data_IF_636105904449
#
_entry.id   IF_636105904449
#
_cell.length_a   1.000
_cell.length_b   1.000
_cell.length_c   1.000
_cell.angle_alpha   90.00
_cell.angle_beta   90.00
_cell.angle_gamma   90.00
#
_symmetry.space_group_name_H-M   'P 1'
#
loop_
_entity.id
_entity.type
_entity.pdbx_description
1 polymer ?
#
# COMPACT_ATOMS: atom_id res chain seq x y z
N UNK A 1 -13.98 32.46 -43.86
CA UNK A 1 -14.25 32.62 -42.38
C UNK A 1 -13.93 31.06 -42.29
N UNK A 2 -13.46 30.90 -41.07
CA UNK A 2 -13.60 29.30 -40.08
C UNK A 2 -12.71 30.33 -39.02
N UNK A 3 -13.21 30.35 -37.66
CA UNK A 3 -13.21 30.37 -36.43
C UNK A 3 -12.45 28.92 -35.71
N UNK A 4 -11.29 29.40 -35.35
CA UNK A 4 -10.64 28.08 -34.34
C UNK A 4 -10.83 28.27 -32.82
N UNK A 5 -11.47 27.81 -32.37
CA UNK A 5 -11.62 27.87 -30.66
C UNK A 5 -10.36 27.40 -29.78
N UNK A 6 -10.36 28.47 -29.33
CA UNK A 6 -8.96 28.00 -28.73
C UNK A 6 -9.41 26.69 -27.57
N UNK A 7 -8.89 25.51 -27.45
CA UNK A 7 -9.03 24.74 -26.61
C UNK A 7 -7.98 25.17 -25.13
N UNK A 8 -9.25 25.45 -24.41
CA UNK A 8 -8.73 25.47 -22.69
C UNK A 8 -7.95 24.48 -22.12
N UNK A 9 -6.84 24.99 -21.48
CA UNK A 9 -5.80 24.12 -20.54
C UNK A 9 -6.62 24.16 -19.48
N UNK A 10 -6.75 22.97 -18.79
CA UNK A 10 -7.42 22.73 -17.63
C UNK A 10 -5.94 22.15 -17.28
N UNK A 11 -5.41 22.55 -15.58
CA UNK A 11 -4.13 22.85 -15.10
C UNK A 11 -4.46 20.82 -14.98
N UNK A 12 -3.46 20.24 -15.46
CA UNK A 12 -3.57 18.78 -14.95
C UNK A 12 -3.42 18.53 -13.80
N UNK A 13 -4.46 17.38 -12.99
CA UNK A 13 -4.57 16.58 -11.96
C UNK A 13 -3.85 16.03 -11.80
N UNK A 14 -1.83 16.35 -10.85
CA UNK A 14 -0.88 15.67 -10.54
C UNK A 14 -2.44 14.36 -9.90
N UNK A 15 -1.28 13.00 -9.88
CA UNK A 15 -2.32 12.08 -9.07
C UNK A 15 -1.46 12.09 -7.64
N UNK A 16 -3.10 12.72 -6.92
CA UNK A 16 -2.29 12.39 -5.82
C UNK A 16 -1.97 10.54 -5.57
N UNK A 17 -0.38 10.95 -5.05
CA UNK A 17 0.15 9.59 -4.62
C UNK A 17 0.20 8.59 -3.63
N UNK A 18 -1.13 7.97 -3.91
CA UNK A 18 -1.79 6.94 -3.19
C UNK A 18 -1.77 5.70 -3.87
N UNK A 19 -1.52 5.03 -2.91
CA UNK A 19 -0.80 3.72 -3.23
C UNK A 19 -1.58 2.83 -1.85
N UNK A 20 -1.93 1.41 -2.29
CA UNK A 20 -2.58 -0.08 -1.40
C UNK A 20 -0.78 -0.40 -1.13
N UNK A 21 0.11 -0.54 -0.12
CA UNK A 21 1.07 -1.41 0.52
C UNK A 21 0.02 -2.66 1.25
N UNK A 22 1.12 -3.99 0.85
CA UNK A 22 0.74 -4.91 2.06
C UNK A 22 1.77 -4.85 2.43
N UNK A 23 2.11 -4.92 3.97
CA UNK A 23 3.17 -4.80 4.90
C UNK A 23 3.63 -6.53 5.38
N UNK A 24 4.26 -7.88 4.95
CA UNK A 24 3.92 -8.99 4.94
C UNK A 24 5.55 -8.80 5.91
N UNK A 25 5.30 -8.84 6.61
CA UNK A 25 6.31 -8.48 8.23
C UNK A 25 6.85 -10.32 8.74
N UNK A 26 5.73 -11.40 8.58
CA UNK A 26 6.19 -12.13 8.95
C UNK A 26 6.22 -13.47 7.87
N UNK A 27 7.25 -14.01 8.01
CA UNK A 27 7.51 -15.37 6.79
C UNK A 27 6.12 -16.03 5.92
N UNK A 28 5.57 -16.78 7.66
CA UNK A 28 4.25 -17.39 7.24
C UNK A 28 3.34 -16.17 5.93
N UNK A 29 3.19 -15.26 6.04
CA UNK A 29 2.20 -14.54 4.93
C UNK A 29 2.09 -14.63 4.33
N UNK A 30 3.22 -15.30 3.04
CA UNK A 30 3.50 -15.13 1.64
C UNK A 30 3.69 -16.50 1.23
N UNK A 31 3.76 -16.87 0.08
CA UNK A 31 4.53 -18.54 -0.35
C UNK A 31 5.33 -17.45 -1.59
N UNK A 32 7.04 -17.53 -1.25
CA UNK A 32 8.32 -17.47 -2.37
C UNK A 32 7.83 -18.37 -3.12
N UNK A 33 7.63 -17.96 -4.70
CA UNK A 33 7.62 -18.70 -6.12
C UNK A 33 8.46 -18.07 -6.79
N UNK A 34 8.51 -18.66 -8.13
CA UNK A 34 8.72 -18.02 -9.60
C UNK A 34 8.13 -17.69 -10.31
N UNK A 35 8.38 -16.93 -10.78
CA UNK A 35 7.23 -16.38 -12.10
C UNK A 35 7.54 -16.49 -13.38
N UNK A 36 6.95 -16.55 -14.40
CA UNK A 36 7.20 -15.92 -15.93
C UNK A 36 6.21 -14.37 -16.10
N UNK A 37 7.21 -13.64 -16.65
CA UNK A 37 6.16 -12.34 -17.33
C UNK A 37 6.34 -12.22 -18.61
N UNK A 38 5.39 -11.56 -19.45
CA UNK A 38 5.37 -11.72 -21.13
C UNK A 38 6.99 -11.47 -21.71
N UNK A 39 7.46 -10.27 -20.76
CA UNK A 39 8.59 -9.61 -21.57
C UNK A 39 9.58 -10.07 -20.74
N UNK A 40 9.77 -11.09 -20.14
CA UNK A 40 10.93 -11.39 -19.28
C UNK A 40 11.50 -13.09 -19.90
N UNK A 41 12.37 -13.61 -20.39
CA UNK A 41 12.51 -15.18 -20.93
C UNK A 41 12.38 -16.14 -19.85
N UNK A 42 13.17 -15.28 -19.10
CA UNK A 42 13.52 -16.03 -17.62
C UNK A 42 12.71 -15.82 -16.25
N UNK A 43 12.29 -16.98 -15.85
CA UNK A 43 11.84 -17.14 -14.44
C UNK A 43 12.62 -15.80 -13.24
N UNK A 44 11.28 -15.19 -13.02
CA UNK A 44 11.95 -14.10 -11.72
C UNK A 44 11.32 -14.88 -10.52
N UNK A 45 11.73 -14.14 -9.14
CA UNK A 45 11.88 -14.10 -8.17
C UNK A 45 10.12 -13.26 -7.73
N UNK A 46 9.38 -14.35 -7.14
CA UNK A 46 7.89 -14.17 -6.52
C UNK A 46 7.61 -14.31 -5.35
N UNK A 47 6.68 -13.19 -5.12
CA UNK A 47 5.46 -13.84 -3.93
C UNK A 47 4.85 -14.06 -4.57
N UNK A 48 3.44 -14.96 -3.82
CA UNK A 48 2.32 -15.17 -4.24
C UNK A 48 1.51 -15.09 -3.20
N UNK A 49 0.06 -14.17 -3.31
CA UNK A 49 -1.03 -13.40 -2.34
C UNK A 49 -2.04 -13.34 -2.76
N UNK A 50 -2.74 -13.47 -1.76
CA UNK A 50 -4.56 -13.26 -2.27
C UNK A 50 -4.86 -13.96 -3.84
N UNK A 51 -4.15 -14.80 -4.45
CA UNK A 51 -4.62 -15.55 -5.89
C UNK A 51 -3.39 -14.23 -6.63
N UNK A 52 -2.84 -13.86 -6.38
CA UNK A 52 -1.71 -12.81 -7.24
C UNK A 52 -0.22 -13.30 -7.23
N UNK A 53 0.00 -12.45 -8.14
CA UNK A 53 1.67 -12.64 -8.27
C UNK A 53 2.61 -11.54 -7.79
N UNK A 54 3.64 -11.69 -7.22
CA UNK A 54 4.22 -10.05 -6.87
C UNK A 54 6.20 -10.13 -7.29
N UNK A 55 6.14 -9.73 -8.06
CA UNK A 55 7.79 -9.67 -8.67
C UNK A 55 9.02 -8.72 -7.80
N UNK A 56 10.08 -9.57 -7.50
CA UNK A 56 10.52 -8.62 -6.42
C UNK A 56 11.18 -7.70 -7.53
N UNK A 57 11.43 -6.50 -7.14
CA UNK A 57 11.90 -5.08 -7.33
C UNK A 57 13.39 -5.08 -6.55
N UNK A 58 12.98 -4.55 -5.95
CA UNK A 58 14.65 -4.64 -4.70
C UNK A 58 15.02 -4.53 -3.21
N UNK A 59 15.40 -4.77 -2.19
CA UNK A 59 15.79 -4.76 -1.15
C UNK A 59 15.95 -3.23 -0.85
N UNK A 60 15.76 -2.50 0.09
CA UNK A 60 15.90 -1.26 0.94
C UNK A 60 16.42 -1.13 2.36
N UNK A 61 17.50 -0.99 2.62
CA UNK A 61 17.74 -1.10 3.93
C UNK A 61 17.40 -0.41 5.33
N UNK A 62 16.76 1.30 4.41
CA UNK A 62 16.22 2.47 4.91
C UNK A 62 14.32 2.24 4.81
N UNK A 63 13.76 2.00 5.97
CA UNK A 63 12.02 2.17 6.38
C UNK A 63 11.57 3.57 4.93
N UNK A 64 11.99 4.74 5.72
CA UNK A 64 12.08 5.89 4.99
C UNK A 64 11.88 5.57 3.65
N UNK A 65 13.39 5.53 3.22
CA UNK A 65 13.49 5.24 1.73
C UNK A 65 12.98 4.32 0.95
N UNK A 66 12.57 3.09 2.18
CA UNK A 66 11.45 1.62 1.15
C UNK A 66 9.93 2.09 1.21
N UNK A 67 9.22 3.10 1.82
CA UNK A 67 8.09 3.65 1.82
C UNK A 67 8.63 5.01 0.62
N UNK A 68 8.90 5.58 0.49
CA UNK A 68 9.32 6.47 -0.55
C UNK A 68 9.12 5.96 -2.34
N UNK A 69 9.99 4.91 -1.77
CA UNK A 69 10.01 3.84 -3.59
C UNK A 69 8.78 3.53 -3.49
N UNK A 70 8.33 2.91 -2.81
CA UNK A 70 6.93 2.19 -2.85
C UNK A 70 5.62 3.25 -3.47
N UNK A 71 5.58 4.20 -2.70
CA UNK A 71 4.76 5.33 -3.26
C UNK A 71 5.16 6.21 -4.58
N UNK A 72 6.19 6.08 -4.99
CA UNK A 72 6.92 6.27 -6.62
C UNK A 72 6.52 4.98 -7.34
N UNK A 73 6.61 3.79 -7.22
CA UNK A 73 6.35 2.99 -7.77
C UNK A 73 4.59 2.64 -8.27
N UNK A 74 4.05 2.85 -6.97
CA UNK A 74 2.59 2.81 -7.05
C UNK A 74 1.77 4.09 -8.56
N UNK A 75 1.64 3.52 -9.40
CA UNK A 75 0.75 3.85 -10.48
C UNK A 75 -0.73 3.94 -10.06
N UNK A 76 -1.58 4.47 -10.45
CA UNK A 76 -3.16 4.54 -10.23
C UNK A 76 -3.53 3.08 -10.60
N UNK A 77 -3.93 2.37 -8.69
CA UNK A 77 -4.67 0.91 -9.07
C UNK A 77 -3.42 0.05 -8.56
N UNK A 78 -2.39 -0.10 -8.37
CA UNK A 78 -1.53 -0.76 -8.25
C UNK A 78 -1.23 -0.93 -7.07
N UNK A 79 -1.31 -2.28 -6.77
CA UNK A 79 -1.23 -2.68 -5.03
C UNK A 79 0.54 -3.20 -4.82
N UNK A 80 1.25 -2.53 -3.97
CA UNK A 80 2.44 -3.20 -3.62
C UNK A 80 2.80 -3.86 -2.33
N UNK A 81 3.87 -4.96 -2.70
CA UNK A 81 3.71 -5.62 -1.26
C UNK A 81 5.58 -5.51 -0.91
N UNK A 82 5.46 -5.23 0.45
CA UNK A 82 6.57 -4.60 1.06
C UNK A 82 6.65 -5.89 2.56
N UNK A 83 7.86 -6.63 2.74
CA UNK A 83 8.36 -7.74 3.39
C UNK A 83 9.80 -7.63 3.89
N UNK A 84 9.71 -7.59 5.36
CA UNK A 84 11.20 -7.53 6.32
C UNK A 84 11.90 -8.98 5.89
N UNK A 85 13.40 -8.30 5.81
CA UNK A 85 14.50 -9.19 5.19
C UNK A 85 15.57 -9.03 6.02
N UNK A 86 16.59 -10.19 6.14
CA UNK A 86 17.83 -9.43 6.47
C UNK A 86 18.76 -8.67 5.65
N UNK A 87 17.99 -8.19 4.84
CA UNK A 87 18.37 -7.45 3.92
C UNK A 87 17.92 -5.44 4.14
N UNK A 88 16.58 -5.41 5.01
CA UNK A 88 15.53 -4.34 5.25
C UNK A 88 14.93 -4.74 4.61
N UNK A 89 13.97 -4.27 3.98
CA UNK A 89 12.44 -3.90 3.47
C UNK A 89 12.74 -4.41 1.64
N UNK A 90 12.30 -5.73 1.39
CA UNK A 90 12.04 -6.30 0.11
C UNK A 90 10.62 -5.27 -0.30
N UNK A 91 10.96 -4.91 -1.69
CA UNK A 91 9.58 -4.02 -2.41
C UNK A 91 9.49 -5.08 -3.36
N UNK A 92 7.74 -5.58 -3.45
CA UNK A 92 7.49 -6.68 -4.71
C UNK A 92 6.12 -5.64 -4.95
N UNK A 93 6.51 -6.10 -6.53
CA UNK A 93 5.08 -5.01 -7.36
C UNK A 93 4.24 -6.44 -8.26
N UNK A 94 3.37 -5.62 -8.12
CA UNK A 94 1.93 -6.48 -8.65
C UNK A 94 2.30 -6.79 -10.02
N UNK A 95 2.44 -8.05 -10.65
CA UNK A 95 2.35 -8.82 -11.81
C UNK A 95 1.03 -8.86 -12.57
N UNK A 96 -0.01 -8.66 -12.88
CA UNK A 96 -1.44 -9.16 -13.54
C UNK A 96 -1.22 -10.22 -14.35
N UNK A 97 0.14 -9.90 -15.41
CA UNK A 97 -0.09 -11.14 -16.34
C UNK A 97 1.14 -11.91 -16.15
N UNK A 98 1.70 -12.23 -14.88
CA UNK A 98 2.70 -13.31 -14.54
C UNK A 98 1.62 -14.49 -14.21
N UNK A 99 2.68 -15.64 -14.88
CA UNK A 99 2.35 -17.00 -14.69
C UNK A 99 3.26 -17.56 -13.99
N UNK A 100 2.63 -18.37 -12.71
CA UNK A 100 3.74 -19.38 -12.19
C UNK A 100 4.62 -20.36 -12.58
N UNK A 101 5.79 -20.48 -12.44
CA UNK A 101 6.84 -21.03 -12.82
C UNK A 101 6.84 -22.41 -11.70
N UNK A 102 6.27 -23.31 -11.91
CA UNK A 102 7.44 -24.83 -11.06
C UNK A 102 8.35 -25.01 -11.26
N UNK A 103 9.00 -25.30 -10.10
CA UNK A 103 10.25 -26.00 -10.21
C UNK A 103 10.96 -26.79 -11.17
N UNK A 104 11.94 -26.53 -12.19
CA UNK A 104 12.34 -27.82 -13.28
C UNK A 104 12.18 -29.13 -12.67
N UNK A 105 12.50 -29.76 -11.49
CA UNK A 105 12.47 -30.68 -10.79
C UNK A 105 11.27 -31.65 -10.48
N UNK A 106 10.20 -30.69 -10.25
CA UNK A 106 8.78 -31.03 -10.24
C UNK A 106 7.95 -29.77 -10.59
N UNK A 107 7.37 -30.31 -12.13
CA UNK A 107 6.25 -29.73 -13.28
C UNK A 107 4.98 -29.69 -12.54
N UNK A 108 4.72 -30.75 -11.74
CA UNK A 108 3.23 -30.77 -11.15
C UNK A 108 3.00 -29.92 -9.83
N UNK A 109 4.24 -29.77 -9.38
CA UNK A 109 4.22 -28.63 -7.84
C UNK A 109 3.12 -27.30 -8.38
N UNK A 110 2.40 -27.49 -6.80
CA UNK A 110 1.33 -26.60 -6.77
C UNK A 110 1.18 -25.47 -5.76
N UNK A 111 0.81 -24.28 -5.99
CA UNK A 111 0.70 -23.19 -4.29
C UNK A 111 0.01 -23.59 -3.98
N UNK A 112 -0.12 -23.47 -2.47
CA UNK A 112 -1.01 -23.12 -1.63
C UNK A 112 -1.40 -22.45 -1.60
N UNK A 113 -3.01 -21.70 -1.50
CA UNK A 113 -3.52 -20.38 -0.89
C UNK A 113 -2.48 -19.66 0.03
N UNK A 114 -2.68 -18.43 0.14
CA UNK A 114 -1.97 -17.64 0.65
C UNK A 114 -2.77 -16.52 1.02
N UNK A 115 -2.99 -15.94 2.06
CA UNK A 115 -3.99 -14.83 2.41
C UNK A 115 -3.15 -14.06 3.05
N UNK A 116 -3.40 -12.39 2.52
CA UNK A 116 -2.77 -11.43 2.99
C UNK A 116 -3.52 -11.18 3.90
N UNK A 117 -2.85 -9.99 4.96
CA UNK A 117 -3.05 -8.98 6.12
C UNK A 117 -4.37 -7.77 4.60
N UNK A 118 -4.54 -6.80 5.74
CA UNK A 118 -5.40 -5.87 5.05
C UNK A 118 -4.42 -4.64 4.28
N UNK A 119 -4.73 -4.38 2.93
CA UNK A 119 -3.82 -3.32 2.33
C UNK A 119 -3.58 -2.06 3.23
N UNK A 120 -3.07 -1.54 3.63
CA UNK A 120 -2.56 -0.04 4.07
C UNK A 120 -2.23 0.92 2.93
N UNK A 121 -3.51 1.70 3.06
CA UNK A 121 -3.50 3.31 2.33
C UNK A 121 -2.29 4.09 2.54
N UNK A 122 -1.12 4.72 1.72
CA UNK A 122 0.07 5.19 2.43
C UNK A 122 -0.32 6.62 1.28
N UNK A 123 -0.33 7.70 1.93
CA UNK A 123 -1.17 9.31 1.10
C UNK A 123 0.37 9.88 1.33
N UNK A 124 1.24 10.35 0.41
CA UNK A 124 2.11 10.88 0.24
C UNK A 124 1.89 12.71 0.14
N UNK A 125 1.18 13.02 -0.15
CA UNK A 125 1.03 13.86 -0.67
C UNK A 125 -0.30 14.78 0.20
N UNK A 126 0.10 16.26 0.93
CA UNK A 126 -0.82 16.39 1.96
C UNK A 126 -2.67 16.84 1.00
N UNK A 127 -2.36 17.58 -0.34
CA UNK A 127 -3.49 17.78 -0.61
C UNK A 127 -4.26 16.16 -1.48
N UNK A 128 -4.31 15.13 -0.90
CA UNK A 128 -4.27 14.05 -0.78
C UNK A 128 -5.33 13.99 -0.06
N UNK A 129 -5.89 14.32 1.16
CA UNK A 129 -6.54 13.98 2.64
C UNK A 129 -6.66 15.50 3.22
N UNK A 130 -7.57 15.69 3.65
CA UNK A 130 -8.41 16.60 4.81
C UNK A 130 -7.95 16.40 6.24
N UNK A 131 -7.60 16.91 6.83
CA UNK A 131 -7.76 16.83 8.33
C UNK A 131 -9.46 17.47 8.85
N UNK A 132 -9.68 16.31 9.98
CA UNK A 132 -11.39 17.06 10.84
C UNK A 132 -10.96 16.04 12.00
N UNK A 133 -12.64 16.38 12.60
CA UNK A 133 -12.75 15.99 13.78
C UNK A 133 -13.62 14.99 13.39
N UNK A 134 -13.51 13.79 14.21
CA UNK A 134 -14.84 12.16 14.04
C UNK A 134 -15.43 12.93 15.14
N UNK A 135 -16.94 12.26 15.05
CA UNK A 135 -17.63 11.52 15.73
C UNK A 135 -17.65 9.97 15.42
N UNK A 136 -17.61 9.21 16.46
CA UNK A 136 -17.40 7.87 15.67
C UNK A 136 -17.82 7.51 17.09
N UNK A 137 -19.19 6.47 16.60
CA UNK A 137 -20.22 5.71 17.08
C UNK A 137 -19.59 5.27 18.65
N UNK A 138 -18.86 4.18 18.77
CA UNK A 138 -18.39 3.70 19.80
C UNK A 138 -17.26 4.48 20.71
N UNK A 139 -16.77 5.87 20.00
CA UNK A 139 -16.18 6.75 21.54
C UNK A 139 -17.08 8.03 21.76
N UNK A 140 -17.09 7.96 23.63
CA UNK A 140 -18.07 8.94 23.94
C UNK A 140 -17.25 10.47 23.65
N UNK A 141 -16.06 10.29 22.88
CA UNK A 141 -14.95 11.65 22.75
C UNK A 141 -14.89 11.52 21.01
N UNK A 142 -15.19 13.30 20.73
CA UNK A 142 -14.50 13.38 19.49
C UNK A 142 -12.84 13.14 19.03
N UNK A 143 -12.61 12.62 18.19
CA UNK A 143 -11.20 12.27 17.64
C UNK A 143 -10.95 13.09 16.77
N UNK A 144 -9.46 13.28 16.54
CA UNK A 144 -8.44 13.60 15.10
C UNK A 144 -8.88 12.22 14.24
N UNK A 145 -9.27 13.52 12.69
CA UNK A 145 -9.63 12.23 11.59
C UNK A 145 -8.84 12.66 10.53
N UNK A 146 -8.92 12.16 9.81
CA UNK A 146 -8.78 12.15 8.06
C UNK A 146 -9.84 11.94 7.43
N UNK A 147 -9.95 12.78 6.28
CA UNK A 147 -11.09 12.32 4.94
C UNK A 147 -10.01 12.05 3.64
N UNK A 148 -10.65 11.09 3.32
CA UNK A 148 -9.47 10.39 1.92
C UNK A 148 -10.98 10.19 0.88
N UNK A 149 -11.41 10.75 -0.22
CA UNK A 149 -12.26 9.93 -0.97
C UNK A 149 -13.55 9.83 -0.41
N UNK A 150 -14.06 10.66 0.50
CA UNK A 150 -14.97 10.29 0.87
C UNK A 150 -15.23 9.45 2.24
N UNK A 151 -14.13 8.53 2.66
CA UNK A 151 -13.88 7.63 3.57
C UNK A 151 -13.37 8.46 4.77
N UNK A 152 -13.83 8.14 5.99
CA UNK A 152 -13.06 8.44 7.36
C UNK A 152 -12.31 8.17 8.05
N UNK A 153 -11.06 8.09 8.43
CA UNK A 153 -10.24 7.46 8.93
C UNK A 153 -9.94 8.34 10.74
N UNK A 154 -9.78 7.61 11.76
CA UNK A 154 -9.60 8.23 12.65
C UNK A 154 -7.82 7.89 13.51
N UNK A 155 -7.60 8.74 13.85
CA UNK A 155 -6.21 8.94 13.93
C UNK A 155 -5.70 8.00 15.45
N UNK A 156 -4.84 7.25 14.87
CA UNK A 156 -4.54 5.46 15.93
C UNK A 156 -3.17 6.66 16.81
N UNK A 157 -2.08 7.04 15.89
CA UNK A 157 -0.61 7.34 16.71
C UNK A 157 -0.19 8.23 15.40
N UNK A 158 0.65 9.36 16.04
CA UNK A 158 1.91 9.58 14.96
C UNK A 158 3.09 9.23 15.70
N UNK A 159 3.91 9.01 14.87
CA UNK A 159 4.97 8.44 14.98
C UNK A 159 6.00 8.89 13.72
N UNK A 160 7.61 9.08 14.56
CA UNK A 160 8.73 10.10 13.82
C UNK A 160 9.26 8.87 13.24
N UNK A 161 9.60 7.11 13.24
CA UNK A 161 10.47 6.75 12.78
C UNK A 161 9.57 5.14 11.56
N UNK A 162 9.68 5.64 10.49
CA UNK A 162 8.90 4.74 9.52
C UNK A 162 9.03 3.48 9.74
N UNK A 163 9.96 2.88 10.40
CA UNK A 163 10.23 1.68 10.69
C UNK A 163 9.35 1.00 11.60
N UNK A 164 8.44 2.01 12.88
CA UNK A 164 8.06 1.63 13.72
C UNK A 164 6.44 2.13 12.84
N UNK A 165 6.29 2.82 12.36
CA UNK A 165 5.01 3.24 11.30
C UNK A 165 4.55 1.72 10.80
N UNK A 166 5.63 1.35 10.07
CA UNK A 166 5.38 0.27 9.07
C UNK A 166 4.73 -1.26 10.28
N UNK A 167 6.05 -1.03 11.39
CA UNK A 167 5.47 -2.23 12.35
C UNK A 167 3.90 -2.05 12.57
N UNK A 168 3.86 -0.99 13.25
CA UNK A 168 2.17 -0.92 13.73
C UNK A 168 1.49 -1.15 12.47
N UNK A 169 1.62 -0.37 11.30
CA UNK A 169 0.71 -0.60 10.24
C UNK A 169 0.16 -1.60 10.13
N UNK A 170 1.14 -2.90 10.04
CA UNK A 170 1.14 -4.49 9.77
C UNK A 170 0.51 -4.88 10.63
N UNK A 171 0.65 -4.44 11.96
CA UNK A 171 -0.11 -5.51 13.38
C UNK A 171 -1.59 -5.16 13.09
N UNK A 172 -1.78 -3.76 12.78
CA UNK A 172 -3.34 -3.78 12.19
C UNK A 172 -3.79 -4.29 11.16
N UNK A 173 -3.00 -4.23 10.46
CA UNK A 173 -3.61 -4.99 9.28
C UNK A 173 -3.69 -6.18 9.69
N UNK A 174 -2.97 -6.78 10.22
CA UNK A 174 -3.17 -8.32 10.54
C UNK A 174 -4.54 -8.79 11.36
N UNK A 175 -4.61 -7.71 12.11
CA UNK A 175 -6.19 -7.97 13.09
C UNK A 175 -7.22 -7.81 11.93
N UNK A 176 -7.11 -7.16 10.72
CA UNK A 176 -8.02 -6.89 9.74
C UNK A 176 -8.34 -5.63 9.55
N UNK A 177 -7.47 -4.70 10.25
CA UNK A 177 -8.53 -2.95 9.87
C UNK A 177 -7.49 -2.32 8.82
N UNK A 178 -8.49 -1.73 8.19
CA UNK A 178 -8.49 -0.69 6.90
C UNK A 178 -7.50 -0.01 7.44
N UNK A 179 -6.10 0.43 6.90
CA UNK A 179 -5.65 1.44 7.26
C UNK A 179 -5.10 2.45 6.70
N UNK A 180 -4.84 3.82 7.21
CA UNK A 180 -4.05 4.91 6.11
C UNK A 180 -2.96 5.36 6.85
N UNK A 181 -1.88 5.57 6.54
CA UNK A 181 -0.40 6.16 6.62
C UNK A 181 -0.53 7.21 5.48
N UNK A 182 -0.50 8.61 6.55
CA UNK A 182 -0.01 9.89 5.64
C UNK A 182 1.58 10.15 6.31
N UNK A 183 2.51 11.01 5.25
CA UNK A 183 3.51 11.80 5.58
C UNK A 183 3.17 12.71 5.61
N UNK A 184 3.73 13.55 6.86
CA UNK A 184 3.20 14.45 7.06
C UNK A 184 5.05 15.31 7.86
N UNK A 185 5.06 16.74 8.42
CA UNK A 185 6.39 17.27 8.23
C UNK A 185 6.52 16.66 10.02
N UNK A 186 5.89 16.30 10.56
CA UNK A 186 5.96 16.12 12.30
C UNK A 186 6.17 14.05 12.34
N UNK A 187 6.19 13.56 10.90
CA UNK A 187 6.41 12.36 10.70
C UNK A 187 5.35 11.08 10.05
N UNK A 188 4.92 10.24 10.36
CA UNK A 188 3.91 9.67 10.05
C UNK A 188 2.71 9.72 10.72
N UNK A 189 1.60 9.92 10.72
CA UNK A 189 0.21 9.60 11.15
C UNK A 189 -0.44 8.32 10.69
N UNK A 190 -0.89 7.42 11.61
CA UNK A 190 -1.27 6.34 11.05
C UNK A 190 -2.74 6.12 11.64
N UNK A 191 -3.65 6.43 11.01
CA UNK A 191 -4.73 6.11 11.10
C UNK A 191 -5.85 5.00 10.53
N UNK A 192 -7.08 4.75 11.34
CA UNK A 192 -7.74 3.02 11.16
C UNK A 192 -9.17 3.69 10.98
N UNK A 193 -9.91 2.97 9.79
CA UNK A 193 -10.92 3.09 9.16
C UNK A 193 -11.88 3.15 9.71
N UNK A 194 -12.71 4.13 9.85
CA UNK A 194 -14.20 3.77 10.42
C UNK A 194 -15.34 4.15 9.65
N UNK A 195 -16.14 2.76 10.23
CA UNK A 195 -17.03 2.78 8.47
C UNK A 195 -18.95 3.87 9.18
N UNK A 196 -18.50 4.14 10.11
CA UNK A 196 -19.70 4.85 10.84
C UNK A 196 -19.65 6.25 11.55
N UNK A 197 -18.32 6.91 11.35
CA UNK A 197 -18.16 7.91 11.67
C UNK A 197 -18.64 9.28 10.90
N UNK A 198 -18.54 10.10 11.52
CA UNK A 198 -19.21 11.78 10.48
C UNK A 198 -18.03 12.58 11.34
N UNK A 199 -18.30 13.94 10.43
CA UNK A 199 -17.64 14.87 10.93
C UNK A 199 -18.38 15.33 11.90
N UNK A 200 -17.67 15.94 13.20
CA UNK A 200 -18.24 16.63 14.03
C UNK A 200 -18.05 17.97 13.86
N UNK A 201 -19.28 18.90 13.68
CA UNK A 201 -19.56 20.08 13.40
C UNK A 201 -19.15 21.08 14.76
#
# INVERSE_FOLDING_TARGET
MYTSAAASHRPGFTPAHAIYCKFLMERAAYIPCHVRVPDMPQRISAVALDGRFYSFFRAIPEAQRAIAIATRLGKRDDEIVMTLTRRGYGIWVNEPQAQYAPPAKDPRHSLKPAFGPSPCLILSDASSYTRCSLKVPDLSQVVDGISHNGRYYSVFRQVTGAAEAIAIAAKLAQSGDETLMVTTSGGLILAVRELNAIIAS
#
